data_IF_309881064581
#
_entry.id   IF_309881064581
#
_cell.length_a   1.000
_cell.length_b   1.000
_cell.length_c   1.000
_cell.angle_alpha   90.00
_cell.angle_beta   90.00
_cell.angle_gamma   90.00
#
_symmetry.space_group_name_H-M   'P 1'
#
loop_
_entity.id
_entity.type
_entity.pdbx_description
1 polymer ?
#
# COMPACT_ATOMS: atom_id res chain seq x y z
N UNK A 1 -13.86 -14.76 -4.77
CA UNK A 1 -12.72 -12.98 -4.72
C UNK A 1 -11.67 -13.78 -5.42
N UNK A 2 -10.99 -12.76 -5.78
CA UNK A 2 -9.77 -12.97 -6.59
C UNK A 2 -8.49 -12.50 -6.53
N UNK A 3 -8.26 -12.21 -5.12
CA UNK A 3 -6.98 -11.62 -4.64
C UNK A 3 -5.95 -12.45 -4.39
N UNK A 4 -4.64 -12.02 -4.04
CA UNK A 4 -3.24 -12.58 -3.41
C UNK A 4 -3.39 -12.37 -1.91
N UNK A 5 -4.05 -12.42 -1.42
CA UNK A 5 -4.18 -12.11 0.09
C UNK A 5 -2.66 -11.66 0.78
N UNK A 6 -2.35 -10.30 -0.04
CA UNK A 6 -0.89 -9.80 0.33
C UNK A 6 -1.19 -8.25 0.41
N UNK A 7 -0.25 -7.53 0.79
CA UNK A 7 0.19 -6.29 1.34
C UNK A 7 0.74 -5.62 0.05
N UNK A 8 0.44 -4.33 -0.34
CA UNK A 8 0.78 -3.32 -1.44
C UNK A 8 1.64 -2.26 -0.90
N UNK A 9 3.04 -2.37 -1.58
CA UNK A 9 3.81 -1.05 -1.62
C UNK A 9 3.68 -0.05 -2.45
N UNK A 10 3.12 1.18 -2.57
CA UNK A 10 2.43 3.04 -2.90
C UNK A 10 3.49 3.85 -2.82
N UNK A 11 4.20 3.97 -3.91
CA UNK A 11 5.05 5.56 -3.89
C UNK A 11 4.56 6.24 -4.87
N UNK A 12 3.91 7.28 -4.14
CA UNK A 12 3.63 8.61 -4.29
C UNK A 12 4.08 9.99 -4.56
N UNK A 13 4.92 9.72 -6.29
CA UNK A 13 5.66 10.80 -6.91
C UNK A 13 4.47 12.34 -6.84
N UNK A 14 3.51 12.38 -6.58
CA UNK A 14 2.99 13.78 -7.04
C UNK A 14 1.90 13.88 -5.96
N UNK A 15 1.25 13.21 -4.83
CA UNK A 15 0.70 13.51 -3.69
C UNK A 15 -0.27 13.40 -4.25
N UNK A 16 -0.84 12.04 -4.89
CA UNK A 16 -2.14 11.99 -5.52
C UNK A 16 -2.88 10.98 -4.48
N UNK A 17 -1.72 9.88 -3.59
CA UNK A 17 -3.01 9.02 -2.88
C UNK A 17 -4.05 9.66 -1.67
N UNK A 18 -5.20 9.08 -2.27
CA UNK A 18 -5.92 9.20 -0.97
C UNK A 18 -6.98 8.36 -0.34
N UNK A 19 -6.56 7.88 0.93
CA UNK A 19 -7.12 7.25 1.60
C UNK A 19 -8.81 7.00 1.59
N UNK A 20 -9.45 8.03 1.24
CA UNK A 20 -10.91 7.74 1.10
C UNK A 20 -11.48 6.65 0.00
N UNK A 21 -10.34 6.84 -1.49
CA UNK A 21 -10.50 6.19 -2.38
C UNK A 21 -10.61 4.76 -2.01
N UNK A 22 -10.15 4.24 -1.43
CA UNK A 22 -9.15 2.83 -0.95
C UNK A 22 -10.54 2.38 -0.04
N UNK A 23 -11.10 3.21 1.09
CA UNK A 23 -12.39 3.10 1.36
C UNK A 23 -13.35 2.64 0.50
N UNK A 24 -14.04 3.10 -0.02
CA UNK A 24 -14.78 3.45 -0.85
C UNK A 24 -14.36 2.07 -1.85
N UNK A 25 -13.23 1.92 -2.33
CA UNK A 25 -13.08 0.80 -3.29
C UNK A 25 -13.13 -0.46 -2.44
N UNK A 26 -12.71 -0.88 -1.09
CA UNK A 26 -13.04 -1.69 -0.07
C UNK A 26 -14.61 -2.34 0.26
N UNK A 27 -15.67 -1.30 0.23
CA UNK A 27 -16.78 -1.37 1.04
C UNK A 27 -17.90 -1.95 -0.41
N UNK A 28 -17.28 -2.07 -1.75
CA UNK A 28 -17.70 -2.28 -2.65
C UNK A 28 -17.51 -4.25 -2.58
N UNK A 29 -16.20 -4.10 -2.01
CA UNK A 29 -16.00 -5.80 -2.29
C UNK A 29 -16.03 -6.52 -0.74
N UNK A 30 -17.10 -5.58 0.40
CA UNK A 30 -17.02 -5.46 1.96
C UNK A 30 -16.11 -6.27 2.59
N UNK A 31 -14.88 -5.62 2.09
CA UNK A 31 -13.78 -5.23 2.56
C UNK A 31 -14.00 -4.30 4.24
N UNK A 32 -13.03 -4.78 5.12
CA UNK A 32 -12.98 -3.37 5.93
C UNK A 32 -11.96 -2.10 5.38
N UNK A 33 -12.02 -1.16 5.63
CA UNK A 33 -11.86 0.04 4.54
C UNK A 33 -10.24 0.35 5.30
N UNK A 34 -10.14 0.25 7.10
CA UNK A 34 -9.56 0.46 7.24
C UNK A 34 -8.20 -0.54 7.89
N UNK A 35 -8.92 -2.25 7.87
CA UNK A 35 -7.54 -3.07 7.70
C UNK A 35 -7.21 -2.98 5.88
N UNK A 36 -7.92 -2.54 4.99
CA UNK A 36 -7.49 -2.40 3.60
C UNK A 36 -6.06 -1.38 3.53
N UNK A 37 -6.36 -0.12 4.50
CA UNK A 37 -5.32 0.76 4.63
C UNK A 37 -4.20 0.06 5.18
N UNK A 38 -4.38 -0.61 6.21
CA UNK A 38 -3.67 -0.89 6.83
C UNK A 38 -2.29 -2.17 6.34
N UNK A 39 -2.95 -2.77 4.87
CA UNK A 39 -2.28 -3.41 4.30
C UNK A 39 -1.66 -2.40 2.94
N UNK A 40 -1.27 -1.24 3.04
CA UNK A 40 -0.95 -0.20 1.93
C UNK A 40 0.28 0.52 2.46
N UNK A 41 1.73 -0.19 2.19
CA UNK A 41 2.55 0.65 2.51
C UNK A 41 2.76 1.81 1.60
N UNK A 42 2.74 2.85 2.50
CA UNK A 42 2.73 4.18 1.41
C UNK A 42 4.29 5.19 1.85
N UNK A 43 4.38 5.38 0.40
CA UNK A 43 6.37 6.58 0.71
C UNK A 43 5.89 7.44 -0.47
N UNK A 44 6.15 8.86 -0.11
CA UNK A 44 6.40 10.28 -0.92
C UNK A 44 7.25 10.49 -1.72
N UNK A 45 7.39 9.97 -2.65
CA UNK A 45 8.67 10.65 -3.37
C UNK A 45 8.97 12.12 -4.11
N UNK A 46 9.77 12.81 -3.95
CA UNK A 46 9.53 14.32 -4.16
C UNK A 46 10.32 14.29 -5.53
N UNK A 47 11.48 13.66 -5.84
CA UNK A 47 12.07 13.77 -6.73
C UNK A 47 13.03 12.11 -7.03
N UNK A 48 13.16 12.24 -8.23
CA UNK A 48 13.73 10.33 -8.53
C UNK A 48 14.98 9.80 -7.59
N UNK A 49 15.57 10.51 -6.85
CA UNK A 49 16.22 10.05 -5.99
C UNK A 49 15.81 9.16 -4.63
N UNK A 50 15.08 10.56 -4.26
CA UNK A 50 13.61 10.03 -3.23
C UNK A 50 13.26 8.47 -3.67
N UNK A 51 12.40 7.95 -5.01
CA UNK A 51 11.96 7.42 -5.23
C UNK A 51 12.88 6.11 -5.52
N UNK A 52 14.25 6.05 -5.97
CA UNK A 52 15.20 5.10 -5.79
C UNK A 52 15.11 4.87 -4.30
N UNK A 53 15.29 5.56 -3.64
CA UNK A 53 15.48 5.36 -2.08
C UNK A 53 14.40 5.03 -1.77
N UNK A 54 13.15 5.29 -1.81
CA UNK A 54 12.17 4.56 -0.97
C UNK A 54 11.96 3.18 -1.61
N UNK A 55 12.36 2.98 -3.16
CA UNK A 55 11.40 1.49 -3.68
C UNK A 55 12.40 0.79 -3.14
N UNK A 56 13.31 0.88 -2.67
CA UNK A 56 14.77 -0.85 -2.40
C UNK A 56 14.36 -0.84 -0.77
N UNK A 57 14.11 0.07 -0.18
CA UNK A 57 13.87 -0.20 1.42
C UNK A 57 12.70 -0.83 1.55
N UNK A 58 11.55 -0.05 0.45
CA UNK A 58 10.11 -0.56 0.82
C UNK A 58 9.85 -1.77 0.24
N UNK A 59 10.59 -2.35 -0.51
CA UNK A 59 10.29 -3.89 -1.13
C UNK A 59 10.93 -4.76 0.10
N UNK A 60 12.24 -4.66 0.49
CA UNK A 60 12.69 -5.02 1.51
C UNK A 60 11.65 -4.85 2.73
N UNK A 61 11.07 -3.89 3.47
CA UNK A 61 10.53 -4.05 4.13
C UNK A 61 8.91 -5.21 4.50
N UNK A 62 8.27 -4.59 2.99
CA UNK A 62 6.96 -5.60 2.14
C UNK A 62 7.64 -6.70 2.05
N UNK A 63 8.49 -7.38 2.33
CA UNK A 63 9.07 -8.92 1.61
C UNK A 63 9.72 -9.67 3.04
N UNK A 64 9.94 -9.06 4.01
CA UNK A 64 11.00 -9.19 5.12
C UNK A 64 9.71 -9.46 6.76
N UNK A 65 9.26 -8.14 6.37
CA UNK A 65 8.52 -7.41 7.65
C UNK A 65 6.96 -7.99 7.95
N UNK A 66 6.24 -7.89 7.14
CA UNK A 66 4.86 -8.37 6.75
C UNK A 66 4.22 -9.43 6.92
N UNK A 67 4.25 -10.24 7.33
CA UNK A 67 3.39 -11.53 7.21
C UNK A 67 1.53 -11.13 6.88
N UNK A 68 1.11 -11.40 5.90
CA UNK A 68 -0.08 -11.43 5.69
C UNK A 68 -1.20 -12.07 6.75
N UNK A 69 -1.46 -11.34 7.88
CA UNK A 69 -2.34 -11.44 8.68
C UNK A 69 -3.55 -11.11 8.37
N UNK A 70 -4.01 -11.83 7.50
CA UNK A 70 -5.39 -12.43 7.61
C UNK A 70 -6.44 -10.91 6.55
N UNK A 71 -6.69 -10.80 5.27
CA UNK A 71 -8.23 -9.80 4.55
C UNK A 71 -9.18 -11.29 4.45
#
# INVERSE_FOLDING_TARGET
MGGASGKVAYIDTEGTFRPDRIKAIADRFGVNGDMALENILYARAWNSEHQVMAAVPFIVDLLHNHHTDGI
#
